data_IF_045747826519
#
_entry.id   IF_045747826519
#
_cell.length_a   1.000
_cell.length_b   1.000
_cell.length_c   1.000
_cell.angle_alpha   90.00
_cell.angle_beta   90.00
_cell.angle_gamma   90.00
#
_symmetry.space_group_name_H-M   'P 1'
#
loop_
_entity.id
_entity.type
_entity.pdbx_description
1 polymer ?
#
# COMPACT_ATOMS: atom_id res chain seq x y z
N UNK A 1 36.99 23.39 -2.61
CA UNK A 1 35.61 23.81 -1.77
C UNK A 1 34.68 22.59 -2.66
N UNK A 2 34.41 22.00 -2.07
CA UNK A 2 33.58 20.51 -3.07
C UNK A 2 32.32 20.76 -2.83
N UNK A 3 31.63 20.88 -3.85
CA UNK A 3 29.82 21.10 -3.74
C UNK A 3 29.36 20.08 -3.56
N UNK A 4 28.18 19.90 -2.68
CA UNK A 4 27.55 18.43 -2.41
C UNK A 4 26.32 17.68 -3.20
N UNK A 5 26.55 17.85 -4.47
CA UNK A 5 25.33 17.72 -5.23
C UNK A 5 25.49 16.13 -5.80
N UNK A 6 26.41 15.37 -5.69
CA UNK A 6 26.53 13.88 -6.06
C UNK A 6 26.26 13.09 -5.13
N UNK A 7 25.40 13.33 -4.44
CA UNK A 7 24.51 12.11 -3.48
C UNK A 7 22.88 11.90 -3.07
N UNK A 8 22.44 12.72 -4.57
CA UNK A 8 21.05 12.79 -4.57
C UNK A 8 20.26 11.83 -5.17
N UNK A 9 20.88 11.35 -6.27
CA UNK A 9 20.80 10.13 -7.20
C UNK A 9 20.91 8.55 -6.45
N UNK A 10 21.40 8.47 -5.47
CA UNK A 10 22.05 6.70 -5.52
C UNK A 10 20.49 6.24 -4.59
N UNK A 11 20.51 7.66 -3.46
CA UNK A 11 19.25 7.41 -2.27
C UNK A 11 17.00 7.12 -3.68
N UNK A 12 17.41 7.19 -4.41
CA UNK A 12 16.08 7.13 -4.96
C UNK A 12 15.85 5.95 -6.40
N UNK A 13 16.37 5.29 -6.01
CA UNK A 13 16.11 4.25 -6.48
C UNK A 13 15.62 2.66 -5.62
N UNK A 14 16.43 3.04 -4.04
CA UNK A 14 16.02 2.12 -3.29
C UNK A 14 14.58 2.21 -2.59
N UNK A 15 15.29 3.59 -2.32
CA UNK A 15 13.83 3.47 -1.03
C UNK A 15 12.51 3.50 -1.92
N UNK A 16 12.29 4.45 -3.15
CA UNK A 16 11.39 3.88 -3.70
C UNK A 16 10.04 2.63 -4.05
N UNK A 17 11.11 1.40 -4.09
CA UNK A 17 10.21 -0.31 -4.13
C UNK A 17 9.77 -0.28 -2.20
N UNK A 18 10.57 0.64 -1.46
CA UNK A 18 9.84 0.22 0.23
C UNK A 18 8.97 1.91 0.43
N UNK A 19 8.65 2.76 -0.98
CA UNK A 19 7.88 3.71 -0.40
C UNK A 19 6.65 3.42 -0.38
N UNK A 20 5.66 2.11 1.06
CA UNK A 20 4.48 2.37 0.84
C UNK A 20 3.62 3.40 1.64
N UNK A 21 4.44 4.36 1.78
CA UNK A 21 3.69 6.08 2.01
C UNK A 21 2.86 6.08 0.71
N UNK A 22 3.05 5.97 -0.45
CA UNK A 22 2.49 6.02 -1.68
C UNK A 22 0.62 5.32 -1.80
N UNK A 23 0.89 4.03 -1.16
CA UNK A 23 0.08 3.00 -1.32
C UNK A 23 -0.83 3.35 0.03
N UNK A 24 0.04 3.69 1.53
CA UNK A 24 -1.01 4.10 2.38
C UNK A 24 -1.91 5.18 2.00
N UNK A 25 -1.03 6.33 1.48
CA UNK A 25 -1.57 7.78 1.61
C UNK A 25 -2.88 7.47 0.17
N UNK A 26 -2.86 6.69 -0.68
CA UNK A 26 -3.53 6.51 -1.73
C UNK A 26 -5.08 5.74 -0.94
N UNK A 27 -5.14 4.92 0.08
CA UNK A 27 -5.58 3.87 0.80
C UNK A 27 -6.51 5.10 1.50
N UNK A 28 -5.76 5.82 2.67
CA UNK A 28 -6.40 6.59 3.30
C UNK A 28 -6.73 8.66 2.82
N UNK A 29 -6.61 8.19 1.56
CA UNK A 29 -7.26 9.15 0.81
C UNK A 29 -8.01 10.07 0.97
N UNK A 30 -8.57 10.94 1.48
CA UNK A 30 -10.20 11.55 1.63
C UNK A 30 -11.10 11.68 0.32
N UNK A 31 -11.95 10.44 0.46
CA UNK A 31 -12.78 10.83 -0.64
C UNK A 31 -13.58 12.17 -0.65
N UNK A 32 -12.81 12.29 -1.84
CA UNK A 32 -14.12 13.87 -2.77
C UNK A 32 -15.32 13.81 -2.44
N UNK A 33 -16.19 14.72 -1.69
CA UNK A 33 -17.41 14.06 -1.44
C UNK A 33 -18.06 14.82 -3.27
N UNK A 34 -17.93 15.41 -4.08
CA UNK A 34 -18.27 16.25 -4.95
C UNK A 34 -18.52 14.88 -6.11
N UNK A 35 -18.68 13.56 -5.95
CA UNK A 35 -18.91 12.60 -6.93
C UNK A 35 -20.61 11.97 -6.62
N UNK A 36 -21.40 11.54 -7.85
CA UNK A 36 -22.54 11.12 -7.33
C UNK A 36 -22.27 9.47 -7.26
N UNK A 37 -23.15 9.43 -5.97
CA UNK A 37 -22.32 8.01 -5.26
C UNK A 37 -23.12 6.76 -5.88
N UNK A 38 -22.67 6.69 -7.38
CA UNK A 38 -22.96 5.10 -7.13
C UNK A 38 -22.67 3.95 -6.58
N UNK A 39 -23.59 3.22 -5.69
CA UNK A 39 -23.37 2.40 -4.78
C UNK A 39 -22.64 1.13 -5.87
N UNK A 40 -23.02 0.92 -6.71
CA UNK A 40 -22.29 0.04 -7.48
C UNK A 40 -20.74 -0.01 -7.35
N UNK A 41 -20.36 1.07 -7.77
CA UNK A 41 -18.53 1.54 -8.31
C UNK A 41 -17.95 1.30 -6.76
N UNK A 42 -18.91 1.57 -5.52
CA UNK A 42 -18.60 1.44 -4.41
C UNK A 42 -18.39 0.12 -3.60
N UNK A 43 -19.58 -0.46 -3.71
CA UNK A 43 -19.60 -2.07 -3.89
C UNK A 43 -18.25 -3.04 -4.42
N UNK A 44 -18.44 -2.50 -5.93
CA UNK A 44 -17.34 -3.07 -6.45
C UNK A 44 -15.40 -2.88 -6.37
N UNK A 45 -15.49 -1.42 -5.63
CA UNK A 45 -14.08 -1.39 -5.16
C UNK A 45 -14.07 -2.13 -3.71
N UNK A 46 -15.62 -1.73 -2.58
CA UNK A 46 -15.56 -2.74 -1.62
C UNK A 46 -15.45 -4.04 -1.25
N UNK A 47 -15.76 -4.67 -2.55
CA UNK A 47 -15.84 -6.41 -2.63
C UNK A 47 -13.99 -6.00 -2.78
N UNK A 48 -13.19 -6.05 -3.79
CA UNK A 48 -11.96 -6.16 -4.53
C UNK A 48 -10.65 -5.48 -2.92
N UNK A 49 -11.17 -4.40 -2.20
CA UNK A 49 -10.67 -4.13 -0.85
C UNK A 49 -10.32 -5.02 0.14
N UNK A 50 -12.27 -5.54 0.11
CA UNK A 50 -12.05 -6.74 0.71
C UNK A 50 -11.44 -8.49 0.76
N UNK A 51 -11.12 -8.10 -0.29
CA UNK A 51 -10.25 -9.65 -1.00
C UNK A 51 -8.96 -9.50 -0.82
N UNK A 52 -8.18 -8.53 -0.86
CA UNK A 52 -6.82 -8.05 -0.52
C UNK A 52 -6.91 -8.03 1.34
N UNK A 53 -7.41 -7.97 2.34
CA UNK A 53 -7.66 -8.13 3.72
C UNK A 53 -7.83 -9.52 4.16
N UNK A 54 -8.90 -10.35 3.44
CA UNK A 54 -8.73 -11.57 3.92
C UNK A 54 -7.45 -12.32 3.22
N UNK A 55 -7.13 -11.91 2.19
CA UNK A 55 -5.63 -12.06 1.66
C UNK A 55 -4.09 -12.44 2.49
N UNK A 56 -4.58 -11.06 2.84
CA UNK A 56 -3.28 -10.85 4.60
C UNK A 56 -3.90 -11.72 5.00
N UNK A 57 -4.76 -11.45 5.67
CA UNK A 57 -4.90 -12.36 7.23
C UNK A 57 -4.51 -13.87 6.94
N UNK A 58 -4.74 -14.56 5.68
CA UNK A 58 -4.53 -15.68 5.17
C UNK A 58 -2.84 -15.81 4.96
N UNK A 59 -2.14 -15.16 4.50
CA UNK A 59 -0.66 -15.21 4.69
C UNK A 59 0.06 -15.03 6.09
N UNK A 60 -0.68 -14.26 6.43
CA UNK A 60 -0.10 -13.84 7.77
C UNK A 60 -0.44 -15.14 8.69
N UNK A 61 -1.36 -15.59 8.63
CA UNK A 61 -1.81 -17.12 9.52
C UNK A 61 -0.55 -18.00 8.68
N UNK A 62 -0.69 -18.40 7.29
CA UNK A 62 0.43 -19.49 7.09
C UNK A 62 1.91 -18.96 7.75
N UNK A 63 2.62 -17.66 7.69
CA UNK A 63 3.95 -17.24 7.67
C UNK A 63 3.62 -17.32 9.46
N UNK A 64 2.55 -17.38 10.20
CA UNK A 64 3.09 -17.25 11.77
C UNK A 64 2.93 -19.02 12.04
N UNK A 65 1.80 -19.65 11.52
CA UNK A 65 1.78 -21.03 11.21
C UNK A 65 3.18 -21.78 11.25
N UNK A 66 3.71 -21.22 10.26
CA UNK A 66 4.96 -21.89 9.56
C UNK A 66 6.32 -21.70 10.40
N UNK A 67 6.12 -20.35 11.08
CA UNK A 67 7.50 -19.82 12.19
C UNK A 67 6.80 -20.89 13.56
N UNK A 68 5.74 -20.84 13.69
CA UNK A 68 5.80 -21.98 14.90
C UNK A 68 5.75 -23.37 14.73
N UNK A 69 5.57 -24.00 13.76
CA UNK A 69 5.66 -25.32 13.69
C UNK A 69 7.09 -25.74 12.88
N UNK A 70 8.41 -24.90 12.45
CA UNK A 70 9.33 -25.00 12.43
C UNK A 70 10.29 -24.81 13.57
#
# INVERSE_FOLDING_TARGET
>A
MSTPEQNKEAKKGAGYYFDFSEVLTYFFRKKDPSRPRNFSLKMMHGINKLSIIIFLICVIVIITRFIIRS
#
